data_IF_297971458061
#
_entry.id   IF_297971458061
#
_cell.length_a   1.000
_cell.length_b   1.000
_cell.length_c   1.000
_cell.angle_alpha   90.00
_cell.angle_beta   90.00
_cell.angle_gamma   90.00
#
_symmetry.space_group_name_H-M   'P 1'
#
loop_
_entity.id
_entity.type
_entity.pdbx_description
1 polymer ?
#
# COMPACT_ATOMS: atom_id res chain seq x y z
N UNK A 1 -14.69 4.16 9.47
CA UNK A 1 -13.84 5.41 10.38
C UNK A 1 -13.26 4.70 11.61
N UNK A 2 -14.11 4.22 12.78
CA UNK A 2 -13.61 3.92 14.20
C UNK A 2 -12.79 2.65 13.35
N UNK A 3 -12.85 1.60 12.96
CA UNK A 3 -12.33 0.53 12.83
C UNK A 3 -10.56 0.73 12.07
N UNK A 4 -10.93 2.04 11.17
CA UNK A 4 -9.43 1.98 10.60
C UNK A 4 -8.65 2.54 11.49
N UNK A 5 -9.13 3.97 12.24
CA UNK A 5 -8.33 4.36 13.06
C UNK A 5 -7.95 3.59 14.48
N UNK A 6 -8.65 2.62 14.52
CA UNK A 6 -8.28 1.36 15.17
C UNK A 6 -7.15 0.47 15.11
N UNK A 7 -7.33 0.33 13.58
CA UNK A 7 -5.96 -0.46 12.46
C UNK A 7 -4.61 0.20 12.89
N UNK A 8 -5.08 1.51 12.30
CA UNK A 8 -3.69 2.37 12.29
C UNK A 8 -3.34 2.69 13.88
N UNK A 9 -3.97 2.37 15.25
CA UNK A 9 -3.25 2.11 16.21
C UNK A 9 -2.63 0.54 16.96
N UNK A 10 -3.07 -0.22 16.63
CA UNK A 10 -3.19 -1.34 16.86
C UNK A 10 -2.32 -1.94 15.77
N UNK A 11 -1.49 -1.10 14.80
CA UNK A 11 -0.26 -1.86 14.21
C UNK A 11 -0.76 -2.32 12.67
N UNK A 12 -1.27 -2.13 12.21
CA UNK A 12 -1.36 -2.85 10.32
C UNK A 12 -0.20 -2.40 9.96
N UNK A 13 0.53 -3.18 9.29
CA UNK A 13 1.59 -2.95 8.07
C UNK A 13 1.37 -2.41 7.07
N UNK A 14 0.42 -2.52 6.12
CA UNK A 14 -0.27 -1.69 5.13
C UNK A 14 -2.13 -1.40 5.60
N UNK A 15 -2.13 -0.35 5.14
CA UNK A 15 -3.60 0.29 5.07
C UNK A 15 -3.93 0.59 3.30
N UNK A 16 -4.84 -0.70 2.80
CA UNK A 16 -4.78 -0.08 1.23
C UNK A 16 -6.11 0.38 0.93
N UNK A 17 -6.49 1.35 0.49
CA UNK A 17 -7.82 2.32 -0.09
C UNK A 17 -7.80 2.16 -1.12
N UNK A 18 -9.12 1.32 -1.69
CA UNK A 18 -9.25 1.79 -3.24
C UNK A 18 -10.67 2.58 -3.24
N UNK A 19 -10.78 3.56 -4.02
CA UNK A 19 -11.85 4.23 -4.18
C UNK A 19 -12.12 6.01 -4.54
N UNK A 20 -13.00 7.04 -3.92
CA UNK A 20 -13.35 7.91 -4.31
C UNK A 20 -11.76 9.07 -3.09
N UNK A 21 -11.32 9.63 -3.79
CA UNK A 21 -10.39 11.15 -2.91
C UNK A 21 -10.39 11.98 -3.40
N UNK A 22 -9.76 12.90 -2.71
CA UNK A 22 -9.04 14.06 -2.66
C UNK A 22 -7.92 14.35 -1.75
N UNK A 23 -7.22 15.81 -2.09
CA UNK A 23 -6.61 16.24 -1.07
C UNK A 23 -6.76 16.41 0.69
N UNK A 24 -8.47 16.70 0.52
CA UNK A 24 -8.65 16.63 1.74
C UNK A 24 -9.58 15.38 2.62
N UNK A 25 -9.96 14.61 2.12
CA UNK A 25 -10.80 13.37 1.97
C UNK A 25 -10.90 12.22 1.24
N UNK A 26 -10.76 11.15 2.12
CA UNK A 26 -11.18 9.72 0.98
C UNK A 26 -12.79 9.10 1.77
N UNK A 27 -13.41 9.30 0.21
CA UNK A 27 -14.45 8.06 -0.16
C UNK A 27 -15.46 9.93 0.08
N UNK A 28 -16.54 9.33 -1.04
CA UNK A 28 -17.54 10.66 -1.50
C UNK A 28 -17.78 10.70 0.47
N UNK A 29 -18.43 10.12 1.04
CA UNK A 29 -18.86 10.35 2.29
C UNK A 29 -18.31 10.85 3.01
N UNK A 30 -16.85 11.20 2.96
CA UNK A 30 -15.66 11.41 4.03
C UNK A 30 -15.20 10.93 4.91
N UNK A 31 -15.52 9.87 4.66
CA UNK A 31 -14.81 8.66 5.51
C UNK A 31 -13.38 8.67 7.11
N UNK A 32 -13.02 9.50 5.76
CA UNK A 32 -11.77 10.01 6.71
C UNK A 32 -11.31 11.81 6.11
N UNK A 33 -11.26 12.54 6.70
CA UNK A 33 -10.94 13.71 6.22
C UNK A 33 -9.43 14.19 6.99
N UNK A 34 -9.05 15.25 6.27
CA UNK A 34 -7.53 15.90 6.69
C UNK A 34 -6.70 16.11 8.04
N UNK A 35 -8.33 16.38 8.49
CA UNK A 35 -8.17 16.72 10.19
C UNK A 35 -7.97 15.37 11.28
N UNK A 36 -8.78 14.20 10.35
CA UNK A 36 -8.93 12.90 10.87
C UNK A 36 -7.47 12.23 10.90
N UNK A 37 -6.81 12.44 9.92
CA UNK A 37 -5.26 12.05 8.99
C UNK A 37 -4.25 12.77 10.05
N UNK A 38 -4.25 14.05 10.41
CA UNK A 38 -3.93 15.10 10.98
C UNK A 38 -3.78 14.41 12.63
N UNK A 39 -5.00 13.79 13.33
CA UNK A 39 -5.49 13.05 14.32
C UNK A 39 -5.15 11.79 14.97
N UNK A 40 -4.20 10.81 13.79
CA UNK A 40 -3.47 9.79 14.25
C UNK A 40 -2.51 9.82 14.96
N UNK A 41 -2.51 9.05 15.95
CA UNK A 41 -1.48 8.80 17.17
C UNK A 41 -0.82 7.53 17.20
N UNK A 42 -0.02 7.19 17.80
CA UNK A 42 0.18 6.11 17.67
C UNK A 42 1.95 6.01 17.72
N UNK A 43 2.68 4.52 17.91
CA UNK A 43 3.80 4.04 17.28
C UNK A 43 4.01 3.34 16.23
N UNK A 44 3.13 2.46 15.80
CA UNK A 44 2.45 1.56 14.53
C UNK A 44 2.67 2.18 13.37
N UNK A 45 3.39 2.37 12.53
CA UNK A 45 3.47 3.56 11.34
C UNK A 45 3.00 2.53 10.25
N UNK A 46 1.85 2.35 9.37
CA UNK A 46 1.77 1.79 8.45
C UNK A 46 2.27 2.09 6.83
N UNK A 47 2.56 1.55 6.24
CA UNK A 47 2.21 1.73 4.35
C UNK A 47 0.85 2.00 3.92
N UNK A 48 0.57 3.40 3.89
CA UNK A 48 -0.24 3.81 3.36
C UNK A 48 -0.82 3.70 1.38
N UNK A 49 -1.23 2.96 1.27
CA UNK A 49 -1.73 2.70 -0.02
C UNK A 49 -2.75 3.34 -0.54
N UNK A 50 -2.84 4.27 -1.55
CA UNK A 50 -4.13 4.49 -2.45
C UNK A 50 -4.39 4.54 -3.67
N UNK A 51 -5.38 3.48 -4.16
CA UNK A 51 -5.92 3.63 -5.34
C UNK A 51 -6.85 4.74 -5.60
N UNK A 52 -7.21 5.75 -5.35
CA UNK A 52 -7.79 7.05 -5.46
C UNK A 52 -7.00 8.79 -6.10
N UNK A 53 -7.84 9.47 -6.86
CA UNK A 53 -7.64 10.58 -7.76
C UNK A 53 -7.13 11.08 -6.54
N UNK A 54 -6.41 12.40 -6.52
CA UNK A 54 -6.06 13.44 -6.04
C UNK A 54 -5.95 13.32 -4.48
N UNK A 55 -4.98 12.24 -4.23
CA UNK A 55 -4.60 12.13 -3.05
C UNK A 55 -3.25 13.16 -2.20
N UNK A 56 -2.37 13.31 -3.00
CA UNK A 56 -1.92 14.00 -2.33
C UNK A 56 -0.89 14.56 -3.43
N UNK A 57 -1.37 15.60 -3.86
CA UNK A 57 -0.56 16.69 -4.82
C UNK A 57 0.41 18.19 -4.36
N UNK A 58 1.54 17.21 -3.72
CA UNK A 58 2.76 18.19 -3.06
C UNK A 58 3.17 19.66 -3.73
N UNK A 59 2.75 19.29 -4.37
CA UNK A 59 3.23 20.76 -5.68
C UNK A 59 2.12 21.78 -5.61
N UNK A 60 0.96 21.57 -4.42
CA UNK A 60 -0.05 22.88 -4.50
C UNK A 60 0.63 23.61 -2.92
N UNK A 61 -0.40 24.51 -2.64
CA UNK A 61 0.06 25.45 -1.44
C UNK A 61 -0.46 25.23 -0.22
N UNK A 62 -1.27 24.19 -0.20
CA UNK A 62 -1.97 23.48 0.67
C UNK A 62 -1.22 21.93 1.34
N UNK A 63 -0.98 21.79 2.26
CA UNK A 63 -1.28 20.42 2.95
C UNK A 63 -2.20 19.29 2.78
N UNK A 64 -1.25 18.11 2.04
CA UNK A 64 -2.33 17.05 2.04
C UNK A 64 -2.56 15.89 2.25
N UNK A 65 -3.54 15.24 2.47
CA UNK A 65 -3.63 13.91 3.33
C UNK A 65 -2.32 13.17 3.04
N UNK A 66 -1.52 12.46 2.21
CA UNK A 66 -0.39 11.67 1.88
C UNK A 66 0.69 12.82 2.76
N UNK A 67 0.61 13.84 2.26
CA UNK A 67 2.20 14.94 3.26
C UNK A 67 1.40 15.17 4.83
N UNK A 68 0.40 15.11 5.57
CA UNK A 68 -0.06 14.74 6.81
C UNK A 68 0.06 14.10 7.19
N UNK A 69 0.16 12.57 6.84
CA UNK A 69 0.39 11.38 6.94
C UNK A 69 1.86 10.75 7.22
N UNK A 70 2.83 11.45 6.20
CA UNK A 70 4.16 11.07 6.47
C UNK A 70 4.95 12.29 7.37
N UNK A 71 4.34 13.47 7.36
CA UNK A 71 4.84 14.76 8.32
C UNK A 71 4.40 14.42 9.67
N UNK A 72 3.10 13.84 10.14
CA UNK A 72 2.92 13.72 11.38
C UNK A 72 3.63 13.02 12.25
N UNK A 73 4.45 13.47 13.06
CA UNK A 73 5.25 13.11 14.30
C UNK A 73 4.99 12.11 15.53
N UNK A 74 3.70 12.34 15.92
CA UNK A 74 2.71 11.61 16.79
C UNK A 74 2.02 10.23 16.31
N UNK A 75 2.30 10.21 15.07
CA UNK A 75 1.31 9.16 14.30
C UNK A 75 1.12 8.98 12.75
N UNK A 76 0.80 8.41 12.23
CA UNK A 76 0.48 8.66 10.80
C UNK A 76 1.06 7.19 9.94
N UNK A 77 2.27 7.65 9.00
CA UNK A 77 2.90 6.61 8.17
C UNK A 77 4.08 6.52 8.16
N UNK A 78 4.41 5.54 7.67
CA UNK A 78 6.44 5.37 7.25
C UNK A 78 6.58 5.82 5.82
N UNK A 79 5.31 5.75 5.04
CA UNK A 79 5.14 6.08 3.67
C UNK A 79 3.61 6.20 3.20
N UNK A 80 3.56 6.81 2.05
CA UNK A 80 2.42 6.80 1.18
C UNK A 80 3.06 6.61 0.00
N UNK A 81 1.61 5.85 -0.16
CA UNK A 81 1.64 5.62 -2.10
C UNK A 81 0.48 6.29 -2.51
N UNK A 82 0.36 6.90 -3.41
CA UNK A 82 -0.85 7.70 -3.43
C UNK A 82 -0.64 8.28 -5.28
N UNK A 83 -1.95 9.50 -5.47
CA UNK A 83 -1.66 10.05 -6.96
C UNK A 83 -1.72 11.36 -6.59
N UNK A 84 -0.83 11.89 -7.42
CA UNK A 84 -0.57 13.40 -7.60
C UNK A 84 -1.57 14.22 -8.52
N UNK A 85 -2.62 13.28 -8.80
CA UNK A 85 -3.53 13.53 -9.97
C UNK A 85 -4.53 13.17 -10.05
N UNK A 86 -5.90 13.38 -10.83
CA UNK A 86 -6.49 12.82 -11.26
C UNK A 86 -6.55 11.39 -11.75
N UNK A 87 -7.28 9.99 -11.86
CA UNK A 87 -6.32 9.29 -12.54
C UNK A 87 -8.17 8.32 -12.99
N UNK A 88 -7.95 7.10 -13.90
CA UNK A 88 -8.80 6.55 -13.43
C UNK A 88 -8.70 4.97 -13.34
N UNK A 89 -10.48 5.04 -12.76
CA UNK A 89 -10.35 3.41 -12.15
C UNK A 89 -10.21 1.83 -12.32
N UNK A 90 -10.02 1.84 -13.74
CA UNK A 90 -9.62 0.77 -14.18
C UNK A 90 -7.78 0.07 -14.13
N UNK A 91 -7.31 1.61 -14.40
CA UNK A 91 -5.64 1.61 -14.34
C UNK A 91 -5.00 1.80 -12.80
N UNK A 92 -6.08 2.16 -11.86
CA UNK A 92 -5.70 2.86 -10.60
C UNK A 92 -5.57 0.68 -10.03
N UNK A 93 -6.90 -0.17 -10.26
CA UNK A 93 -6.45 -1.20 -9.97
C UNK A 93 -5.54 -1.86 -10.07
N UNK A 94 -4.86 -1.94 -11.42
CA UNK A 94 -3.99 -2.37 -12.23
C UNK A 94 -2.55 -2.16 -11.24
N UNK A 95 -2.75 -0.87 -11.11
CA UNK A 95 -0.86 -0.01 -10.67
C UNK A 95 -1.22 -0.57 -9.31
N UNK A 96 -2.21 -0.54 -8.51
CA UNK A 96 -2.54 -1.12 -7.08
C UNK A 96 -1.99 -2.47 -6.76
N UNK A 97 -2.74 -3.12 -7.71
CA UNK A 97 -2.55 -4.81 -7.56
C UNK A 97 -0.96 -5.00 -8.01
N UNK A 98 -0.37 -4.45 -9.18
CA UNK A 98 0.99 -4.97 -9.38
C UNK A 98 2.00 -4.28 -8.13
N UNK A 99 1.80 -2.90 -7.64
CA UNK A 99 2.44 -2.55 -6.45
C UNK A 99 2.01 -3.18 -4.98
N UNK A 100 0.68 -3.96 -4.57
CA UNK A 100 0.77 -4.80 -3.87
C UNK A 100 1.71 -6.25 -3.66
N UNK A 101 1.77 -6.63 -5.21
CA UNK A 101 2.97 -7.89 -5.41
C UNK A 101 3.99 -7.41 -5.51
N UNK A 102 4.45 -6.79 -5.41
CA UNK A 102 5.69 -6.28 -5.26
C UNK A 102 6.39 -6.00 -3.89
N UNK A 103 5.20 -4.87 -2.98
CA UNK A 103 5.82 -4.79 -1.89
C UNK A 103 5.85 -5.92 -0.89
N UNK A 104 5.12 -6.54 -1.46
CA UNK A 104 4.81 -8.14 -0.51
C UNK A 104 6.23 -9.23 -0.99
N UNK A 105 7.01 -8.80 -1.99
CA UNK A 105 7.67 -9.63 -2.17
C UNK A 105 9.47 -9.78 -1.77
N UNK A 106 9.83 -10.71 -2.23
CA UNK A 106 11.54 -10.91 -2.10
C UNK A 106 12.55 -10.88 -3.04
N UNK A 107 13.36 -10.18 -2.80
CA UNK A 107 14.48 -10.52 -3.54
C UNK A 107 15.12 -11.86 -4.00
N UNK A 108 15.83 -12.15 -4.73
CA UNK A 108 16.92 -13.34 -4.97
C UNK A 108 17.55 -13.72 -3.91
N UNK A 109 18.04 -13.36 -3.02
CA UNK A 109 18.93 -13.24 -1.71
C UNK A 109 17.96 -13.65 -0.43
N UNK A 110 16.47 -13.56 -0.73
CA UNK A 110 15.36 -13.59 0.34
C UNK A 110 14.87 -12.29 1.22
N UNK A 111 15.65 -10.85 0.93
CA UNK A 111 15.31 -10.07 1.44
C UNK A 111 14.07 -9.34 0.63
N UNK A 112 13.52 -9.01 1.71
CA UNK A 112 12.01 -7.68 1.00
C UNK A 112 12.62 -7.07 0.56
N UNK A 113 11.53 -6.61 -0.49
CA UNK A 113 11.68 -5.53 -1.94
C UNK A 113 11.84 -4.21 -1.02
N UNK A 114 12.46 -3.20 -1.69
CA UNK A 114 11.86 -1.78 -0.98
C UNK A 114 11.20 -1.70 -1.88
N UNK A 115 10.16 -0.47 -0.83
CA UNK A 115 9.24 0.28 -1.21
C UNK A 115 9.36 1.05 -2.21
N UNK A 116 10.43 1.55 -3.03
CA UNK A 116 10.83 2.55 -4.07
C UNK A 116 11.07 1.34 -5.26
N UNK A 117 11.57 0.24 -5.28
CA UNK A 117 11.71 -1.03 -6.27
C UNK A 117 10.51 -1.70 -6.22
N UNK A 118 9.28 -1.55 -5.41
CA UNK A 118 8.29 -1.95 -5.77
C UNK A 118 7.18 -1.16 -6.29
N UNK A 119 7.18 0.42 -6.41
CA UNK A 119 7.30 1.00 -7.01
C UNK A 119 7.46 1.01 -8.64
N UNK A 120 8.83 0.87 -8.79
CA UNK A 120 9.47 0.61 -9.76
C UNK A 120 8.90 -0.10 -11.16
N UNK A 121 9.11 -1.24 -9.95
CA UNK A 121 8.52 -2.72 -10.58
C UNK A 121 7.25 -2.92 -11.12
N UNK A 122 6.41 -2.37 -10.08
CA UNK A 122 5.02 -2.51 -10.19
C UNK A 122 4.64 -1.10 -11.78
N UNK A 123 5.18 -0.46 -12.31
CA UNK A 123 5.13 0.57 -13.11
C UNK A 123 5.79 0.06 -14.70
N UNK A 124 6.93 -0.58 -14.45
CA UNK A 124 7.33 -1.57 -15.18
C UNK A 124 6.87 -2.54 -15.99
N UNK A 125 6.03 -3.41 -14.74
CA UNK A 125 4.74 -4.31 -15.40
C UNK A 125 4.08 -3.62 -16.57
N UNK A 126 2.89 -2.61 -16.02
CA UNK A 126 2.30 -2.55 -16.98
C UNK A 126 2.34 -2.02 -18.14
N UNK A 127 3.98 -1.19 -18.02
CA UNK A 127 4.41 -1.16 -19.56
C UNK A 127 4.87 -2.03 -20.47
N UNK A 128 5.70 -3.30 -20.03
CA UNK A 128 5.59 -4.74 -20.44
C UNK A 128 4.88 -5.05 -20.75
N UNK A 129 3.58 -5.62 -20.05
CA UNK A 129 2.56 -5.99 -20.20
C UNK A 129 1.10 -5.48 -21.11
N UNK A 130 1.88 -4.22 -22.04
CA UNK A 130 0.70 -3.36 -22.50
C UNK A 130 -0.57 -3.17 -21.68
N UNK A 131 -0.08 -3.11 -20.70
CA UNK A 131 -1.90 -2.98 -19.92
C UNK A 131 -1.87 -1.51 -19.35
N UNK A 132 -0.81 -0.86 -19.38
CA UNK A 132 -1.26 0.65 -18.77
C UNK A 132 -0.02 0.98 -19.82
N UNK A 133 -0.31 2.20 -20.64
CA UNK A 133 0.87 2.61 -22.08
C UNK A 133 0.19 4.36 -21.28
N UNK A 134 -0.84 4.69 -20.37
CA UNK A 134 -1.24 5.97 -19.79
C UNK A 134 -0.06 6.67 -19.18
N UNK A 135 -0.57 8.02 -18.94
CA UNK A 135 -0.22 8.51 -18.46
C UNK A 135 -0.36 8.20 -16.72
N UNK A 136 -1.11 7.33 -16.97
CA UNK A 136 -2.08 7.17 -15.01
C UNK A 136 -1.35 6.49 -14.18
N UNK A 137 -0.17 5.65 -14.51
CA UNK A 137 0.55 5.34 -13.71
C UNK A 137 2.04 5.86 -13.13
N UNK A 138 1.85 7.34 -13.99
CA UNK A 138 2.77 8.38 -13.47
C UNK A 138 2.16 9.43 -12.70
N UNK A 139 1.09 9.13 -12.82
CA UNK A 139 0.45 10.02 -11.55
C UNK A 139 0.37 9.56 -10.09
N UNK A 140 1.43 8.27 -9.98
CA UNK A 140 1.91 7.39 -8.93
C UNK A 140 3.08 7.86 -8.03
N UNK A 141 2.90 8.15 -7.20
CA UNK A 141 4.42 8.46 -6.45
C UNK A 141 4.55 8.44 -5.14
N UNK A 142 5.47 8.17 -4.53
CA UNK A 142 5.74 8.15 -2.62
C UNK A 142 6.31 8.74 -2.44
N UNK A 143 5.66 9.34 -1.16
CA UNK A 143 6.26 9.67 -0.30
C UNK A 143 6.53 9.40 0.96
N UNK A 144 7.70 9.58 1.58
CA UNK A 144 8.92 8.70 2.41
C UNK A 144 9.90 7.94 1.83
N UNK A 145 10.94 7.17 2.47
CA UNK A 145 12.05 6.80 2.39
C UNK A 145 11.95 5.87 1.09
N UNK A 146 12.61 5.52 0.15
CA UNK A 146 11.87 4.64 -1.21
C UNK A 146 13.04 3.62 -0.78
N UNK A 147 14.18 4.03 0.35
CA UNK A 147 15.15 2.46 0.12
C UNK A 147 14.69 1.69 1.53
N UNK A 148 13.42 1.80 2.11
CA UNK A 148 12.48 1.24 3.28
C UNK A 148 12.12 -0.08 2.74
N UNK A 149 12.26 -1.22 3.31
CA UNK A 149 11.26 -2.14 3.04
C UNK A 149 10.72 -2.43 4.12
N UNK A 150 9.70 -3.35 4.26
CA UNK A 150 8.32 -3.64 5.28
C UNK A 150 9.02 -4.68 5.97
N UNK A 151 8.26 -5.03 6.95
CA UNK A 151 9.13 -5.63 8.22
C UNK A 151 8.29 -7.30 7.72
N UNK A 152 8.04 -8.02 6.42
CA UNK A 152 7.35 -8.89 5.70
C UNK A 152 8.63 -10.47 6.67
N UNK A 153 7.31 -11.21 7.23
CA UNK A 153 7.94 -12.88 7.74
C UNK A 153 9.08 -12.90 7.04
N UNK A 154 10.31 -13.76 8.24
CA UNK A 154 11.28 -14.08 7.59
C UNK A 154 11.62 -15.30 7.50
N UNK A 155 10.68 -16.12 8.57
CA UNK A 155 10.40 -17.67 8.71
C UNK A 155 9.42 -18.10 7.71
N UNK A 156 9.29 -19.10 6.96
CA UNK A 156 9.00 -19.71 6.63
C UNK A 156 7.70 -21.27 7.86
N UNK A 157 6.38 -21.02 7.75
CA UNK A 157 5.90 -22.56 7.66
C UNK A 157 5.47 -23.70 7.57
N UNK A 158 5.69 -24.07 6.73
CA UNK A 158 5.77 -25.42 6.09
C UNK A 158 4.88 -26.47 6.56
N UNK A 159 3.39 -27.42 6.30
CA UNK A 159 3.41 -28.46 6.65
C UNK A 159 3.46 -29.37 5.93
N UNK A 160 4.44 -30.27 5.95
CA UNK A 160 5.36 -31.49 5.63
C UNK A 160 4.97 -32.40 5.37
N UNK A 161 4.11 -32.87 6.59
CA UNK A 161 3.22 -34.06 6.67
C UNK A 161 2.27 -34.25 7.62
N UNK A 162 1.08 -34.96 6.88
CA UNK A 162 0.19 -34.92 8.55
C UNK A 162 -0.14 -36.80 8.57
N UNK A 163 0.03 -36.64 10.09
CA UNK A 163 0.13 -38.30 10.60
C UNK A 163 1.12 -39.22 10.12
N UNK A 164 1.99 -38.45 9.84
CA UNK A 164 3.23 -38.99 9.19
C UNK A 164 3.76 -39.30 7.93
N UNK A 165 2.40 -38.82 7.20
CA UNK A 165 2.17 -39.42 5.65
C UNK A 165 2.55 -37.82 5.07
N UNK A 166 3.69 -37.50 4.30
CA UNK A 166 4.23 -36.77 3.28
C UNK A 166 2.99 -36.09 2.63
N UNK A 167 2.45 -34.80 2.46
CA UNK A 167 1.56 -34.05 1.86
C UNK A 167 2.41 -33.84 0.38
N UNK A 168 1.53 -34.34 -0.99
CA UNK A 168 1.83 -34.10 -1.84
C UNK A 168 0.82 -32.98 -2.45
N UNK A 169 1.45 -32.48 -3.61
CA UNK A 169 0.47 -31.77 -4.43
C UNK A 169 -1.05 -32.12 -4.92
N UNK A 170 -1.32 -33.08 -4.36
CA UNK A 170 -2.94 -33.81 -4.89
C UNK A 170 -3.60 -33.79 -3.74
N UNK A 171 -2.81 -33.48 -2.85
CA UNK A 171 -3.20 -33.89 -1.05
C UNK A 171 -4.15 -32.35 -0.80
N UNK A 172 -5.33 -31.98 -1.01
CA UNK A 172 -6.17 -31.07 -0.61
C UNK A 172 -7.10 -31.98 0.92
N UNK A 173 -5.83 -31.16 2.56
CA UNK A 173 -6.27 -31.76 3.48
C UNK A 173 -7.74 -30.71 3.63
N UNK A 174 -8.56 -31.58 4.12
CA UNK A 174 -10.12 -31.14 4.20
C UNK A 174 -10.09 -30.42 5.98
N UNK A 175 -9.40 -29.30 6.30
CA UNK A 175 -9.68 -28.70 7.69
C UNK A 175 -10.71 -29.15 8.56
N UNK A 176 -11.60 -29.75 8.97
CA UNK A 176 -12.44 -29.91 9.89
C UNK A 176 -12.47 -28.72 10.67
#
# INVERSE_FOLDING_TARGET
>A
TKIIKQQQNDGALIIDYGGHGSEISISHEAVLTLPDFAAFRGKNYSLWVTASCDIMPFDGLKETIGETMVLNDKGGSVAFYGTTRTVLSSYNRLINKAFMKYVLSYDTNGKPLTIGEAQRMAKNELVRNGNDLSVNKLQYALLGDPALSLALPTLSVAVDSINGKAITANDMPRIK
#
